data_IF_357293177741
#
_entry.id   IF_357293177741
#
_cell.length_a   1.000
_cell.length_b   1.000
_cell.length_c   1.000
_cell.angle_alpha   90.00
_cell.angle_beta   90.00
_cell.angle_gamma   90.00
#
_symmetry.space_group_name_H-M   'P 1'
#
loop_
_entity.id
_entity.type
_entity.pdbx_description
1 polymer ?
2 non-polymer ?
3 non-polymer ?
4 water ?
#
# COMPACT_ATOMS: atom_id res chain seq x y z
N UNK A 3 5.02 -8.06 -33.94
CA UNK A 3 5.00 -7.67 -32.50
C UNK A 3 3.78 -8.27 -31.80
N UNK A 4 3.96 -9.42 -31.17
CA UNK A 4 2.82 -10.21 -30.73
C UNK A 4 2.74 -10.39 -29.22
N UNK A 5 1.57 -10.10 -28.68
CA UNK A 5 1.31 -10.29 -27.26
C UNK A 5 0.28 -11.41 -27.02
N UNK A 6 0.48 -12.18 -25.96
CA UNK A 6 -0.55 -13.11 -25.54
C UNK A 6 -1.15 -12.59 -24.25
N UNK A 7 -2.46 -12.76 -24.11
CA UNK A 7 -3.13 -12.43 -22.86
C UNK A 7 -3.61 -13.70 -22.18
N UNK A 8 -3.40 -13.78 -20.87
CA UNK A 8 -3.94 -14.86 -20.06
C UNK A 8 -5.06 -14.25 -19.25
N UNK A 9 -6.27 -14.78 -19.40
CA UNK A 9 -7.44 -14.20 -18.75
C UNK A 9 -8.56 -15.22 -18.57
N UNK A 10 -9.44 -14.95 -17.60
CA UNK A 10 -10.67 -15.72 -17.38
C UNK A 10 -11.80 -14.81 -16.91
N UNK A 11 -13.02 -15.32 -16.90
CA UNK A 11 -14.14 -14.57 -16.38
C UNK A 11 -14.61 -13.53 -17.38
N UNK A 12 -14.80 -12.30 -16.91
CA UNK A 12 -15.41 -11.28 -17.74
C UNK A 12 -14.47 -10.80 -18.84
N UNK A 13 -13.19 -10.73 -18.53
CA UNK A 13 -12.18 -10.25 -19.47
C UNK A 13 -12.24 -8.77 -19.77
N UNK A 14 -12.64 -7.97 -18.79
CA UNK A 14 -12.71 -6.51 -19.01
C UNK A 14 -11.32 -5.88 -19.18
N UNK A 15 -10.29 -6.41 -18.51
CA UNK A 15 -8.93 -5.93 -18.75
C UNK A 15 -8.44 -6.30 -20.14
N UNK A 16 -8.71 -7.53 -20.54
CA UNK A 16 -8.39 -7.97 -21.91
C UNK A 16 -9.05 -7.04 -22.95
N UNK A 17 -10.32 -6.71 -22.73
CA UNK A 17 -11.05 -5.79 -23.61
C UNK A 17 -10.39 -4.41 -23.71
N UNK A 18 -9.96 -3.86 -22.57
CA UNK A 18 -9.34 -2.52 -22.53
C UNK A 18 -8.01 -2.51 -23.30
N UNK A 19 -7.26 -3.59 -23.21
CA UNK A 19 -6.01 -3.76 -23.95
C UNK A 19 -6.26 -3.84 -25.48
N UNK A 20 -7.23 -4.66 -25.87
CA UNK A 20 -7.65 -4.75 -27.27
C UNK A 20 -8.11 -3.37 -27.77
N UNK A 21 -8.92 -2.69 -26.95
CA UNK A 21 -9.40 -1.34 -27.29
C UNK A 21 -8.27 -0.33 -27.46
N UNK A 22 -7.24 -0.44 -26.62
CA UNK A 22 -6.07 0.42 -26.73
C UNK A 22 -5.26 0.18 -28.01
N UNK A 23 -5.21 -1.08 -28.45
CA UNK A 23 -4.64 -1.43 -29.77
C UNK A 23 -5.45 -0.73 -30.87
N UNK A 24 -6.77 -0.89 -30.81
CA UNK A 24 -7.71 -0.30 -31.77
C UNK A 24 -7.63 1.24 -31.78
N UNK A 25 -7.29 1.82 -30.62
CA UNK A 25 -7.08 3.27 -30.48
C UNK A 25 -5.77 3.79 -31.05
N UNK A 26 -4.84 2.89 -31.32
CA UNK A 26 -3.53 3.27 -31.83
C UNK A 26 -2.49 3.50 -30.75
N UNK A 27 -2.82 3.15 -29.51
CA UNK A 27 -1.92 3.39 -28.37
C UNK A 27 -1.01 2.22 -28.01
N UNK A 28 -1.48 0.99 -28.25
CA UNK A 28 -0.69 -0.19 -28.00
C UNK A 28 0.21 -0.47 -29.21
N UNK A 29 1.54 -0.53 -29.01
CA UNK A 29 2.44 -0.70 -30.16
C UNK A 29 2.62 -2.14 -30.64
N UNK A 30 1.72 -3.04 -30.23
CA UNK A 30 1.78 -4.45 -30.60
C UNK A 30 0.38 -4.97 -30.87
N UNK A 31 0.27 -6.20 -31.36
CA UNK A 31 -1.03 -6.82 -31.59
C UNK A 31 -1.28 -8.01 -30.65
N UNK A 32 -2.52 -8.12 -30.18
CA UNK A 32 -2.95 -9.25 -29.36
C UNK A 32 -3.14 -10.47 -30.26
N UNK A 33 -2.33 -11.50 -30.04
CA UNK A 33 -2.23 -12.59 -31.01
C UNK A 33 -2.75 -13.90 -30.47
N UNK A 34 -3.04 -13.94 -29.18
CA UNK A 34 -3.47 -15.17 -28.55
C UNK A 34 -4.06 -14.86 -27.19
N UNK A 35 -5.12 -15.58 -26.84
CA UNK A 35 -5.65 -15.63 -25.50
C UNK A 35 -5.48 -17.05 -24.98
N UNK A 36 -4.87 -17.20 -23.79
CA UNK A 36 -4.90 -18.47 -23.05
C UNK A 36 -5.86 -18.35 -21.88
N UNK A 37 -6.81 -19.29 -21.79
CA UNK A 37 -7.89 -19.22 -20.82
C UNK A 37 -8.13 -20.62 -20.26
N UNK A 38 -9.01 -20.73 -19.24
CA UNK A 38 -9.33 -22.02 -18.63
C UNK A 38 -10.68 -22.63 -19.04
N UNK A 39 -11.66 -21.79 -19.38
CA UNK A 39 -13.03 -22.21 -19.68
C UNK A 39 -13.50 -21.60 -21.02
N UNK A 40 -14.09 -22.43 -21.91
CA UNK A 40 -14.64 -21.86 -23.16
C UNK A 40 -15.87 -20.97 -22.93
N UNK A 41 -16.70 -21.32 -21.95
CA UNK A 41 -17.96 -20.60 -21.73
C UNK A 41 -17.83 -19.40 -20.81
N UNK A 42 -17.14 -18.37 -21.29
CA UNK A 42 -16.87 -17.17 -20.51
C UNK A 42 -16.94 -15.95 -21.41
N UNK A 43 -17.18 -14.78 -20.81
CA UNK A 43 -17.30 -13.56 -21.60
C UNK A 43 -15.97 -13.19 -22.25
N UNK A 44 -14.85 -13.48 -21.58
CA UNK A 44 -13.54 -13.16 -22.15
C UNK A 44 -13.30 -13.88 -23.47
N UNK A 45 -13.76 -15.13 -23.57
CA UNK A 45 -13.61 -15.89 -24.81
C UNK A 45 -14.43 -15.22 -25.92
N UNK A 46 -15.69 -14.91 -25.61
CA UNK A 46 -16.58 -14.20 -26.53
C UNK A 46 -15.97 -12.89 -27.02
N UNK A 47 -15.46 -12.08 -26.08
CA UNK A 47 -14.86 -10.77 -26.38
C UNK A 47 -13.65 -10.86 -27.28
N UNK A 48 -12.87 -11.91 -27.10
CA UNK A 48 -11.64 -12.08 -27.84
C UNK A 48 -11.91 -12.71 -29.22
N UNK A 49 -12.78 -13.72 -29.24
CA UNK A 49 -13.14 -14.47 -30.47
C UNK A 49 -13.70 -13.58 -31.58
N UNK A 50 -14.49 -12.56 -31.21
CA UNK A 50 -15.06 -11.66 -32.21
C UNK A 50 -13.99 -10.81 -32.91
N UNK A 51 -12.80 -10.71 -32.32
CA UNK A 51 -11.67 -10.04 -33.01
C UNK A 51 -10.84 -11.00 -33.84
N UNK A 52 -11.32 -12.24 -33.91
CA UNK A 52 -10.65 -13.35 -34.59
C UNK A 52 -9.24 -13.57 -34.07
N UNK A 53 -9.09 -13.40 -32.76
CA UNK A 53 -7.83 -13.69 -32.10
C UNK A 53 -7.90 -15.15 -31.65
N UNK A 54 -6.87 -15.96 -31.96
CA UNK A 54 -6.84 -17.37 -31.54
C UNK A 54 -7.01 -17.53 -30.03
N UNK A 55 -7.78 -18.54 -29.63
CA UNK A 55 -8.06 -18.81 -28.24
C UNK A 55 -7.65 -20.24 -27.93
N UNK A 56 -6.86 -20.40 -26.87
CA UNK A 56 -6.49 -21.71 -26.40
C UNK A 56 -7.07 -21.87 -25.00
N UNK A 57 -8.10 -22.70 -24.88
CA UNK A 57 -8.69 -23.02 -23.60
C UNK A 57 -8.04 -24.30 -23.07
N UNK A 58 -7.28 -24.14 -21.99
CA UNK A 58 -6.61 -25.26 -21.34
C UNK A 58 -7.07 -25.32 -19.89
N UNK A 59 -7.85 -26.34 -19.57
CA UNK A 59 -8.18 -26.59 -18.18
C UNK A 59 -6.98 -27.27 -17.55
N UNK A 60 -6.39 -26.63 -16.52
CA UNK A 60 -5.16 -27.11 -15.88
C UNK A 60 -5.35 -28.39 -15.08
N UNK A 61 -6.57 -28.60 -14.57
CA UNK A 61 -6.93 -29.79 -13.77
C UNK A 61 -6.95 -31.08 -14.59
N UNK A 62 -7.06 -30.93 -15.92
CA UNK A 62 -7.03 -32.07 -16.85
C UNK A 62 -5.61 -32.43 -17.29
N UNK A 63 -4.63 -32.03 -16.49
CA UNK A 63 -3.22 -32.34 -16.74
C UNK A 63 -2.63 -33.08 -15.54
N UNK A 64 -1.63 -33.97 -15.77
CA UNK A 64 -0.99 -34.73 -14.70
C UNK A 64 -0.38 -33.84 -13.61
N UNK A 65 0.26 -32.76 -14.04
CA UNK A 65 0.94 -31.82 -13.14
C UNK A 65 0.89 -30.39 -13.68
N UNK A 66 1.21 -29.42 -12.83
CA UNK A 66 1.34 -28.02 -13.20
C UNK A 66 2.39 -27.85 -14.31
N UNK A 67 3.45 -28.65 -14.23
CA UNK A 67 4.51 -28.68 -15.23
C UNK A 67 4.03 -29.14 -16.62
N UNK A 68 3.17 -30.15 -16.63
CA UNK A 68 2.63 -30.69 -17.89
C UNK A 68 1.72 -29.68 -18.58
N UNK A 69 0.89 -29.01 -17.77
CA UNK A 69 0.02 -27.94 -18.23
C UNK A 69 0.82 -26.78 -18.82
N UNK A 70 1.87 -26.36 -18.11
CA UNK A 70 2.73 -25.26 -18.57
C UNK A 70 3.53 -25.59 -19.82
N UNK A 71 3.90 -26.86 -19.99
CA UNK A 71 4.59 -27.32 -21.21
C UNK A 71 3.70 -27.09 -22.46
N UNK A 72 2.42 -27.37 -22.31
CA UNK A 72 1.44 -27.11 -23.38
C UNK A 72 1.25 -25.61 -23.61
N UNK A 73 1.17 -24.85 -22.52
CA UNK A 73 1.10 -23.38 -22.58
C UNK A 73 2.25 -22.81 -23.40
N UNK A 74 3.48 -23.17 -23.03
CA UNK A 74 4.69 -22.71 -23.73
C UNK A 74 4.70 -23.12 -25.20
N UNK A 75 4.20 -24.32 -25.48
CA UNK A 75 4.07 -24.81 -26.85
C UNK A 75 3.17 -23.88 -27.68
N UNK A 76 2.02 -23.52 -27.12
CA UNK A 76 1.09 -22.60 -27.79
C UNK A 76 1.68 -21.20 -28.00
N UNK A 77 2.42 -20.71 -27.01
CA UNK A 77 3.05 -19.40 -27.12
C UNK A 77 4.13 -19.40 -28.21
N UNK A 78 4.91 -20.47 -28.26
CA UNK A 78 5.94 -20.63 -29.29
C UNK A 78 5.33 -20.76 -30.68
N UNK A 79 4.26 -21.55 -30.77
CA UNK A 79 3.45 -21.72 -32.00
C UNK A 79 2.96 -20.38 -32.56
N UNK A 80 2.51 -19.49 -31.67
CA UNK A 80 1.96 -18.20 -32.10
C UNK A 80 2.98 -17.07 -32.19
N UNK A 81 4.28 -17.40 -32.03
CA UNK A 81 5.40 -16.44 -32.09
C UNK A 81 5.26 -15.25 -31.12
N UNK A 82 4.82 -15.57 -29.91
CA UNK A 82 4.56 -14.57 -28.87
C UNK A 82 5.85 -13.93 -28.34
N UNK A 83 5.88 -12.59 -28.33
CA UNK A 83 7.01 -11.80 -27.86
C UNK A 83 6.84 -11.33 -26.41
N UNK A 84 5.59 -11.16 -25.97
CA UNK A 84 5.34 -10.62 -24.63
C UNK A 84 4.05 -11.20 -24.06
N UNK A 85 4.03 -11.45 -22.76
CA UNK A 85 2.89 -12.14 -22.12
C UNK A 85 2.25 -11.19 -21.09
N UNK A 86 0.93 -11.00 -21.19
CA UNK A 86 0.21 -10.09 -20.29
C UNK A 86 -0.81 -10.90 -19.51
N UNK A 87 -0.63 -10.98 -18.20
CA UNK A 87 -1.58 -11.66 -17.35
C UNK A 87 -2.65 -10.66 -16.93
N UNK A 88 -3.90 -11.02 -17.16
CA UNK A 88 -5.04 -10.14 -16.94
C UNK A 88 -6.17 -10.91 -16.29
N UNK A 89 -5.95 -11.31 -15.04
CA UNK A 89 -6.91 -12.10 -14.29
C UNK A 89 -6.58 -13.57 -14.41
N UNK A 90 -5.28 -13.88 -14.44
CA UNK A 90 -4.78 -15.25 -14.43
C UNK A 90 -4.53 -15.63 -12.99
N UNK A 91 -5.29 -16.62 -12.50
CA UNK A 91 -5.39 -16.87 -11.07
C UNK A 91 -4.47 -17.97 -10.53
N UNK A 92 -3.59 -18.48 -11.40
CA UNK A 92 -2.61 -19.49 -11.02
C UNK A 92 -1.22 -18.88 -10.88
N UNK A 93 -0.40 -19.49 -10.03
CA UNK A 93 1.02 -19.17 -9.93
C UNK A 93 1.73 -19.53 -11.23
N UNK A 94 2.68 -18.71 -11.64
CA UNK A 94 3.48 -19.01 -12.82
C UNK A 94 4.64 -19.91 -12.37
N UNK A 95 4.70 -21.11 -12.93
CA UNK A 95 5.70 -22.10 -12.52
C UNK A 95 6.99 -21.96 -13.29
N UNK A 96 7.99 -22.82 -12.97
CA UNK A 96 9.33 -22.72 -13.56
C UNK A 96 9.41 -22.94 -15.06
N UNK A 97 8.54 -23.77 -15.62
CA UNK A 97 8.53 -24.02 -17.07
C UNK A 97 8.12 -22.76 -17.82
N UNK A 98 7.00 -22.16 -17.42
CA UNK A 98 6.53 -20.94 -18.08
C UNK A 98 7.54 -19.81 -17.91
N UNK A 99 8.01 -19.63 -16.68
CA UNK A 99 8.94 -18.55 -16.32
C UNK A 99 10.26 -18.70 -17.05
N UNK A 100 10.77 -19.93 -17.15
CA UNK A 100 12.02 -20.20 -17.85
C UNK A 100 11.95 -19.86 -19.34
N UNK A 101 10.81 -20.11 -19.95
CA UNK A 101 10.64 -19.82 -21.38
C UNK A 101 10.41 -18.34 -21.65
N UNK A 102 9.75 -17.65 -20.72
CA UNK A 102 9.40 -16.24 -20.95
C UNK A 102 9.85 -15.25 -19.86
N UNK A 103 10.92 -15.58 -19.12
CA UNK A 103 11.50 -14.66 -18.10
C UNK A 103 11.77 -13.29 -18.67
N UNK A 104 11.35 -12.26 -17.94
CA UNK A 104 11.54 -10.88 -18.38
C UNK A 104 10.52 -10.39 -19.39
N UNK A 105 9.60 -11.27 -19.81
CA UNK A 105 8.61 -10.92 -20.82
C UNK A 105 7.17 -11.20 -20.36
N UNK A 106 6.98 -11.35 -19.04
CA UNK A 106 5.66 -11.56 -18.45
C UNK A 106 5.36 -10.45 -17.44
N UNK A 107 4.21 -9.80 -17.60
CA UNK A 107 3.74 -8.80 -16.64
C UNK A 107 2.37 -9.21 -16.09
N UNK A 108 1.98 -8.59 -14.99
CA UNK A 108 0.78 -8.96 -14.30
C UNK A 108 0.13 -7.70 -13.69
N UNK A 109 -1.17 -7.74 -13.49
CA UNK A 109 -1.86 -6.66 -12.77
C UNK A 109 -2.49 -7.27 -11.54
N UNK A 110 -2.52 -6.49 -10.45
CA UNK A 110 -2.99 -7.00 -9.15
C UNK A 110 -3.69 -5.85 -8.42
N UNK A 111 -4.89 -6.12 -7.88
CA UNK A 111 -5.72 -5.06 -7.31
C UNK A 111 -5.42 -4.78 -5.82
N UNK A 112 -4.15 -4.54 -5.50
CA UNK A 112 -3.72 -3.98 -4.22
C UNK A 112 -2.43 -3.20 -4.49
N UNK A 113 -1.97 -2.44 -3.48
CA UNK A 113 -0.65 -1.84 -3.57
C UNK A 113 0.33 -2.84 -2.99
N UNK A 114 0.90 -3.70 -3.83
CA UNK A 114 1.91 -4.64 -3.36
C UNK A 114 3.07 -3.86 -2.65
N UNK A 115 3.63 -4.44 -1.58
CA UNK A 115 3.52 -5.84 -1.14
C UNK A 115 2.31 -6.16 -0.23
N UNK A 116 1.46 -5.16 0.04
CA UNK A 116 0.25 -5.44 0.83
C UNK A 116 -0.72 -6.31 0.02
N UNK A 117 -1.42 -7.19 0.74
CA UNK A 117 -2.49 -8.06 0.20
C UNK A 117 -2.15 -8.83 -1.08
N UNK A 118 -1.09 -9.65 -1.05
CA UNK A 118 -0.85 -10.52 -2.22
C UNK A 118 -1.90 -11.63 -2.29
N UNK A 119 -1.98 -12.33 -3.42
CA UNK A 119 -2.90 -13.46 -3.55
C UNK A 119 -4.32 -13.12 -3.97
N UNK A 120 -5.22 -14.08 -3.77
CA UNK A 120 -6.60 -13.97 -4.25
C UNK A 120 -7.44 -12.95 -3.46
N UNK A 121 -8.43 -12.37 -4.14
CA UNK A 121 -9.47 -11.53 -3.50
C UNK A 121 -8.88 -10.35 -2.72
N UNK A 122 -7.91 -9.67 -3.31
CA UNK A 122 -7.18 -8.62 -2.59
C UNK A 122 -8.04 -7.40 -2.29
N UNK A 123 -9.09 -7.17 -3.08
CA UNK A 123 -9.99 -6.04 -2.79
C UNK A 123 -10.77 -6.34 -1.52
N UNK A 124 -11.30 -7.57 -1.43
CA UNK A 124 -11.93 -8.04 -0.20
C UNK A 124 -10.97 -8.05 0.99
N UNK A 125 -9.72 -8.44 0.76
CA UNK A 125 -8.70 -8.38 1.82
C UNK A 125 -8.54 -6.98 2.40
N UNK A 126 -8.50 -5.96 1.53
CA UNK A 126 -8.32 -4.57 1.97
C UNK A 126 -9.52 -4.08 2.77
N UNK A 127 -10.72 -4.45 2.32
CA UNK A 127 -11.91 -4.08 3.05
C UNK A 127 -11.95 -4.78 4.42
N UNK A 128 -11.60 -6.06 4.46
CA UNK A 128 -11.58 -6.80 5.74
C UNK A 128 -10.51 -6.30 6.69
N UNK A 129 -9.41 -5.76 6.15
CA UNK A 129 -8.35 -5.20 6.98
C UNK A 129 -8.65 -3.77 7.41
N UNK A 130 -9.73 -3.20 6.89
CA UNK A 130 -10.12 -1.82 7.21
C UNK A 130 -9.03 -0.79 6.89
N UNK A 131 -8.39 -0.94 5.72
CA UNK A 131 -7.44 0.11 5.31
C UNK A 131 -8.24 1.27 4.72
N UNK A 132 -7.62 2.44 4.61
CA UNK A 132 -8.29 3.58 4.04
C UNK A 132 -7.81 3.87 2.63
N UNK A 133 -6.67 3.28 2.26
CA UNK A 133 -6.14 3.47 0.92
C UNK A 133 -5.72 2.11 0.42
N UNK A 134 -6.14 1.76 -0.79
CA UNK A 134 -5.60 0.57 -1.46
C UNK A 134 -5.20 1.01 -2.84
N UNK A 135 -5.14 0.10 -3.81
CA UNK A 135 -4.89 0.54 -5.18
C UNK A 135 -4.56 -0.58 -6.15
N UNK A 136 -3.77 -0.29 -7.16
CA UNK A 136 -3.49 -1.25 -8.24
C UNK A 136 -2.00 -1.33 -8.48
N UNK A 137 -1.48 -2.53 -8.77
CA UNK A 137 -0.06 -2.69 -9.06
C UNK A 137 0.13 -3.44 -10.38
N UNK A 138 1.02 -2.93 -11.23
CA UNK A 138 1.44 -3.64 -12.42
C UNK A 138 2.92 -3.98 -12.22
N UNK A 139 3.30 -5.24 -12.47
CA UNK A 139 4.68 -5.66 -12.18
C UNK A 139 5.13 -6.75 -13.13
N UNK A 140 6.43 -6.82 -13.34
CA UNK A 140 7.03 -8.00 -13.98
C UNK A 140 6.81 -9.21 -13.10
N UNK A 141 6.63 -10.37 -13.74
CA UNK A 141 6.38 -11.61 -13.03
C UNK A 141 7.72 -12.33 -12.82
N UNK A 142 8.02 -12.65 -11.57
CA UNK A 142 9.16 -13.51 -11.21
C UNK A 142 8.59 -14.75 -10.51
N UNK A 143 9.51 -15.56 -10.01
CA UNK A 143 9.19 -16.73 -9.21
C UNK A 143 8.52 -16.25 -7.93
N UNK A 144 7.40 -16.86 -7.59
CA UNK A 144 6.66 -16.47 -6.39
C UNK A 144 5.30 -15.86 -6.70
N UNK A 145 4.57 -15.52 -5.64
CA UNK A 145 3.21 -15.00 -5.77
C UNK A 145 3.19 -13.47 -5.68
N UNK A 146 2.87 -12.83 -6.80
CA UNK A 146 2.82 -11.36 -6.91
C UNK A 146 4.16 -10.68 -6.60
N UNK A 147 5.25 -11.37 -6.92
CA UNK A 147 6.59 -10.84 -6.78
C UNK A 147 7.12 -10.44 -8.15
N UNK A 148 8.13 -9.59 -8.15
CA UNK A 148 8.77 -9.13 -9.38
C UNK A 148 8.76 -7.62 -9.41
N UNK A 149 9.71 -7.01 -10.14
CA UNK A 149 9.90 -5.56 -10.18
C UNK A 149 8.60 -4.83 -10.52
N UNK A 150 8.24 -3.88 -9.68
CA UNK A 150 6.99 -3.14 -9.83
C UNK A 150 7.14 -2.03 -10.87
N UNK A 151 6.27 -2.04 -11.87
CA UNK A 151 6.36 -1.08 -12.98
C UNK A 151 5.54 0.20 -12.69
N UNK A 152 4.35 0.01 -12.14
CA UNK A 152 3.47 1.15 -11.87
C UNK A 152 2.52 0.82 -10.75
N UNK A 153 2.14 1.85 -10.00
CA UNK A 153 1.11 1.71 -8.98
C UNK A 153 0.24 2.94 -8.98
N UNK A 154 -1.01 2.78 -8.57
CA UNK A 154 -1.92 3.91 -8.41
C UNK A 154 -2.82 3.67 -7.22
N UNK A 155 -2.87 4.66 -6.32
CA UNK A 155 -3.69 4.54 -5.12
C UNK A 155 -5.17 4.84 -5.37
N UNK A 156 -6.03 4.16 -4.60
CA UNK A 156 -7.47 4.39 -4.60
C UNK A 156 -7.93 4.47 -3.16
N UNK A 157 -8.57 5.58 -2.81
CA UNK A 157 -9.11 5.75 -1.46
C UNK A 157 -10.37 4.93 -1.22
N UNK A 158 -10.50 4.36 -0.03
CA UNK A 158 -11.73 3.65 0.33
C UNK A 158 -12.53 4.62 1.17
N UNK A 159 -13.60 5.14 0.59
CA UNK A 159 -14.46 6.10 1.30
C UNK A 159 -15.38 5.37 2.26
N UNK A 160 -15.96 6.10 3.21
CA UNK A 160 -16.82 5.47 4.22
C UNK A 160 -18.02 4.77 3.61
N UNK A 161 -18.55 5.35 2.55
CA UNK A 161 -19.71 4.79 1.86
C UNK A 161 -19.36 3.68 0.85
N UNK A 162 -18.07 3.41 0.64
CA UNK A 162 -17.69 2.35 -0.31
C UNK A 162 -18.03 0.97 0.20
N UNK A 163 -18.51 0.12 -0.70
CA UNK A 163 -18.74 -1.29 -0.42
C UNK A 163 -17.75 -2.08 -1.28
N UNK A 164 -17.71 -3.40 -1.13
CA UNK A 164 -16.94 -4.27 -2.03
C UNK A 164 -17.27 -3.98 -3.51
N UNK A 165 -18.56 -3.85 -3.81
CA UNK A 165 -19.01 -3.58 -5.18
C UNK A 165 -18.54 -2.21 -5.72
N UNK A 166 -18.70 -1.15 -4.94
CA UNK A 166 -18.37 0.17 -5.44
C UNK A 166 -16.85 0.39 -5.51
N UNK A 167 -16.12 -0.22 -4.57
CA UNK A 167 -14.65 -0.17 -4.60
C UNK A 167 -14.11 -0.97 -5.78
N UNK A 168 -14.70 -2.15 -6.01
CA UNK A 168 -14.32 -2.97 -7.17
C UNK A 168 -14.48 -2.18 -8.48
N UNK A 169 -15.62 -1.49 -8.64
CA UNK A 169 -15.85 -0.60 -9.80
C UNK A 169 -14.75 0.45 -9.94
N UNK A 170 -14.42 1.13 -8.85
CA UNK A 170 -13.35 2.12 -8.86
C UNK A 170 -11.99 1.52 -9.25
N UNK A 171 -11.68 0.35 -8.68
CA UNK A 171 -10.41 -0.30 -8.94
C UNK A 171 -10.34 -0.80 -10.40
N UNK A 172 -11.46 -1.36 -10.89
CA UNK A 172 -11.50 -1.76 -12.31
C UNK A 172 -11.35 -0.58 -13.28
N UNK A 173 -11.97 0.57 -12.96
CA UNK A 173 -11.72 1.82 -13.72
C UNK A 173 -10.24 2.19 -13.80
N UNK A 174 -9.52 2.12 -12.67
CA UNK A 174 -8.07 2.35 -12.68
C UNK A 174 -7.34 1.31 -13.55
N UNK A 175 -7.62 0.03 -13.33
CA UNK A 175 -7.02 -1.03 -14.16
C UNK A 175 -7.21 -0.83 -15.67
N UNK A 176 -8.43 -0.50 -16.10
CA UNK A 176 -8.72 -0.34 -17.54
C UNK A 176 -7.98 0.81 -18.18
N UNK A 177 -7.72 1.87 -17.41
CA UNK A 177 -6.89 2.98 -17.89
C UNK A 177 -5.40 2.67 -17.75
N UNK A 178 -5.02 2.17 -16.56
CA UNK A 178 -3.61 2.04 -16.20
C UNK A 178 -2.88 0.92 -16.90
N UNK A 179 -3.53 -0.24 -17.08
CA UNK A 179 -2.83 -1.37 -17.71
C UNK A 179 -2.40 -1.00 -19.14
N UNK A 180 -3.33 -0.50 -20.00
CA UNK A 180 -2.89 -0.13 -21.33
C UNK A 180 -1.92 1.04 -21.38
N UNK A 181 -2.10 2.05 -20.53
CA UNK A 181 -1.18 3.19 -20.50
C UNK A 181 0.24 2.75 -20.09
N UNK A 182 0.31 1.79 -19.18
CA UNK A 182 1.57 1.27 -18.71
C UNK A 182 2.25 0.39 -19.78
N UNK A 183 1.45 -0.45 -20.44
CA UNK A 183 1.96 -1.27 -21.55
C UNK A 183 2.48 -0.40 -22.70
N UNK A 184 1.79 0.70 -23.01
CA UNK A 184 2.25 1.66 -24.02
C UNK A 184 3.64 2.23 -23.66
N UNK A 185 3.81 2.66 -22.41
CA UNK A 185 5.08 3.23 -21.93
C UNK A 185 6.19 2.19 -21.88
N UNK A 186 5.86 0.99 -21.40
CA UNK A 186 6.84 -0.08 -21.25
C UNK A 186 7.34 -0.60 -22.59
N UNK A 187 6.43 -0.76 -23.53
CA UNK A 187 6.73 -1.37 -24.81
C UNK A 187 6.94 -0.35 -25.93
N UNK A 188 7.29 0.87 -25.56
CA UNK A 188 7.48 2.00 -26.49
C UNK A 188 8.31 1.65 -27.72
N UNK A 189 7.90 2.17 -28.88
CA UNK A 189 8.54 1.94 -30.19
C UNK A 189 10.00 2.39 -30.23
N UNK A 190 10.31 3.48 -29.53
CA UNK A 190 11.64 4.07 -29.48
C UNK A 190 12.73 3.10 -29.05
N UNK A 191 12.45 2.30 -28.02
CA UNK A 191 13.39 1.29 -27.54
C UNK A 191 13.46 0.06 -28.44
N UNK A 192 12.30 -0.46 -28.83
CA UNK A 192 12.15 -1.74 -29.55
C UNK A 192 12.94 -2.87 -28.87
N UNK A 193 12.73 -3.00 -27.57
CA UNK A 193 13.49 -3.92 -26.74
C UNK A 193 13.00 -5.37 -26.87
N UNK A 194 11.68 -5.56 -26.83
CA UNK A 194 11.11 -6.91 -26.76
C UNK A 194 10.74 -7.50 -28.13
N UNK A 195 10.80 -6.67 -29.16
CA UNK A 195 10.36 -7.08 -30.50
C UNK A 195 11.49 -7.04 -31.55
N UNK A 196 12.67 -7.52 -31.15
CA UNK A 196 13.82 -7.60 -32.06
C UNK A 196 13.75 -8.83 -32.94
N UNK A 197 14.21 -8.68 -34.19
CA UNK A 197 14.22 -9.78 -35.16
C UNK A 197 15.57 -10.47 -35.20
N UNK B 3 -8.97 19.20 29.03
CA UNK B 3 -8.78 18.31 27.85
C UNK B 3 -7.29 18.19 27.52
N UNK B 4 -6.66 17.13 28.02
CA UNK B 4 -5.20 17.06 28.03
C UNK B 4 -4.63 15.95 27.18
N UNK B 5 -3.68 16.31 26.33
CA UNK B 5 -3.00 15.35 25.48
C UNK B 5 -1.54 15.22 25.88
N UNK B 6 -1.01 13.99 25.87
CA UNK B 6 0.43 13.84 25.97
C UNK B 6 1.00 13.40 24.65
N UNK B 7 2.20 13.90 24.37
CA UNK B 7 2.90 13.49 23.17
C UNK B 7 4.15 12.69 23.53
N UNK B 8 4.40 11.60 22.80
CA UNK B 8 5.65 10.84 22.92
C UNK B 8 6.45 11.11 21.67
N UNK B 9 7.65 11.67 21.83
CA UNK B 9 8.46 12.04 20.69
C UNK B 9 9.95 12.06 21.01
N UNK B 10 10.76 12.04 19.95
CA UNK B 10 12.21 12.12 20.06
C UNK B 10 12.83 12.77 18.82
N UNK B 11 14.10 13.13 18.93
CA UNK B 11 14.82 13.71 17.80
C UNK B 11 14.36 15.12 17.49
N UNK B 12 13.87 15.30 16.27
CA UNK B 12 13.59 16.63 15.78
C UNK B 12 12.29 17.19 16.36
N UNK B 13 11.27 16.34 16.45
CA UNK B 13 9.95 16.75 16.96
C UNK B 13 9.12 17.64 16.05
N UNK B 14 9.27 17.45 14.74
CA UNK B 14 8.52 18.30 13.80
C UNK B 14 7.02 17.95 13.81
N UNK B 15 6.67 16.68 14.05
CA UNK B 15 5.26 16.35 14.22
C UNK B 15 4.69 16.93 15.50
N UNK B 16 5.44 16.88 16.59
CA UNK B 16 5.01 17.48 17.85
C UNK B 16 4.77 18.99 17.66
N UNK B 17 5.68 19.63 16.92
CA UNK B 17 5.56 21.04 16.58
C UNK B 17 4.29 21.37 15.79
N UNK B 18 3.95 20.53 14.80
CA UNK B 18 2.74 20.76 13.98
C UNK B 18 1.46 20.61 14.82
N UNK B 19 1.47 19.68 15.76
CA UNK B 19 0.34 19.49 16.65
C UNK B 19 0.18 20.72 17.57
N UNK B 20 1.30 21.17 18.13
CA UNK B 20 1.30 22.37 19.00
C UNK B 20 0.82 23.59 18.20
N UNK B 21 1.33 23.73 16.97
CA UNK B 21 0.88 24.80 16.06
C UNK B 21 -0.60 24.74 15.73
N UNK B 22 -1.13 23.52 15.56
CA UNK B 22 -2.56 23.31 15.35
C UNK B 22 -3.43 23.74 16.55
N UNK B 23 -2.96 23.52 17.78
CA UNK B 23 -3.62 24.06 18.97
C UNK B 23 -3.62 25.59 18.93
N UNK B 24 -2.46 26.18 18.63
CA UNK B 24 -2.33 27.64 18.50
C UNK B 24 -3.21 28.24 17.40
N UNK B 25 -3.50 27.46 16.35
CA UNK B 25 -4.38 27.88 15.26
C UNK B 25 -5.87 27.83 15.62
N UNK B 26 -6.20 27.12 16.70
CA UNK B 26 -7.58 26.95 17.09
C UNK B 26 -8.23 25.72 16.50
N UNK B 27 -7.41 24.79 15.98
CA UNK B 27 -7.91 23.59 15.33
C UNK B 27 -7.91 22.34 16.22
N UNK B 28 -6.94 22.26 17.13
CA UNK B 28 -6.89 21.12 18.03
C UNK B 28 -7.82 21.44 19.20
N UNK B 29 -8.78 20.55 19.50
CA UNK B 29 -9.75 20.82 20.57
C UNK B 29 -9.26 20.39 21.96
N UNK B 30 -7.94 20.32 22.15
CA UNK B 30 -7.36 19.98 23.43
C UNK B 30 -6.03 20.68 23.63
N UNK B 31 -5.44 20.52 24.81
CA UNK B 31 -4.18 21.16 25.17
C UNK B 31 -3.07 20.11 25.33
N UNK B 32 -1.91 20.38 24.73
CA UNK B 32 -0.73 19.54 24.92
C UNK B 32 -0.14 19.78 26.32
N UNK B 33 -0.16 18.75 27.14
CA UNK B 33 0.08 18.93 28.58
C UNK B 33 1.34 18.27 29.07
N UNK B 34 1.95 17.43 28.22
CA UNK B 34 3.12 16.68 28.60
C UNK B 34 3.83 16.15 27.38
N UNK B 35 5.15 16.17 27.41
CA UNK B 35 5.97 15.44 26.47
C UNK B 35 6.70 14.34 27.21
N UNK B 36 6.59 13.10 26.73
CA UNK B 36 7.47 12.03 27.20
C UNK B 36 8.51 11.72 26.13
N UNK B 37 9.79 11.77 26.50
CA UNK B 37 10.87 11.63 25.54
C UNK B 37 11.99 10.76 26.13
N UNK B 38 12.99 10.42 25.32
CA UNK B 38 14.12 9.59 25.77
C UNK B 38 15.34 10.37 26.25
N UNK B 39 15.63 11.53 25.64
CA UNK B 39 16.81 12.31 26.03
C UNK B 39 16.60 13.84 26.02
N UNK B 40 17.19 14.53 27.02
CA UNK B 40 17.09 15.99 27.15
C UNK B 40 17.65 16.78 25.96
N UNK B 41 18.75 16.30 25.39
CA UNK B 41 19.47 17.05 24.35
C UNK B 41 18.97 16.80 22.95
N UNK B 42 17.76 17.28 22.66
CA UNK B 42 17.10 17.06 21.37
C UNK B 42 16.27 18.27 21.02
N UNK B 43 16.03 18.48 19.72
CA UNK B 43 15.26 19.63 19.29
C UNK B 43 13.82 19.56 19.81
N UNK B 44 13.26 18.35 19.91
CA UNK B 44 11.87 18.21 20.37
C UNK B 44 11.71 18.74 21.80
N UNK B 45 12.72 18.52 22.64
CA UNK B 45 12.67 19.01 24.01
C UNK B 45 12.66 20.54 23.99
N UNK B 46 13.59 21.13 23.24
CA UNK B 46 13.66 22.59 23.04
C UNK B 46 12.33 23.17 22.56
N UNK B 47 11.77 22.57 21.50
CA UNK B 47 10.53 23.03 20.89
C UNK B 47 9.35 22.99 21.85
N UNK B 48 9.33 21.99 22.71
CA UNK B 48 8.24 21.84 23.63
C UNK B 48 8.43 22.71 24.87
N UNK B 49 9.67 22.75 25.38
CA UNK B 49 10.01 23.52 26.60
C UNK B 49 9.65 25.00 26.49
N UNK B 50 9.85 25.59 25.32
CA UNK B 50 9.53 27.02 25.11
C UNK B 50 8.04 27.33 25.21
N UNK B 51 7.18 26.30 25.11
CA UNK B 51 5.74 26.49 25.35
C UNK B 51 5.37 26.25 26.80
N UNK B 52 6.39 26.04 27.63
CA UNK B 52 6.25 25.72 29.06
C UNK B 52 5.40 24.47 29.29
N UNK B 53 5.56 23.51 28.38
CA UNK B 53 4.89 22.22 28.52
C UNK B 53 5.86 21.32 29.27
N UNK B 54 5.38 20.66 30.35
CA UNK B 54 6.20 19.74 31.14
C UNK B 54 6.81 18.66 30.26
N UNK B 55 8.09 18.36 30.49
CA UNK B 55 8.73 17.23 29.82
C UNK B 55 9.36 16.26 30.80
N UNK B 56 9.11 14.98 30.53
CA UNK B 56 9.64 13.91 31.33
C UNK B 56 10.53 13.10 30.41
N UNK B 57 11.84 13.16 30.65
CA UNK B 57 12.83 12.48 29.83
C UNK B 57 13.27 11.18 30.50
N UNK B 58 12.67 10.07 30.06
CA UNK B 58 12.98 8.77 30.61
C UNK B 58 13.73 7.94 29.59
N UNK B 59 15.00 7.67 29.87
CA UNK B 59 15.77 6.72 29.08
C UNK B 59 15.29 5.33 29.53
N UNK B 60 14.81 4.51 28.58
CA UNK B 60 14.27 3.18 28.88
C UNK B 60 15.31 2.19 29.44
N UNK B 61 16.57 2.36 29.04
CA UNK B 61 17.68 1.48 29.47
C UNK B 61 18.09 1.66 30.94
N UNK B 62 17.65 2.77 31.54
CA UNK B 62 17.86 3.06 32.96
C UNK B 62 17.04 2.13 33.86
N UNK B 63 15.96 1.58 33.28
CA UNK B 63 15.02 0.74 34.02
C UNK B 63 15.34 -0.75 33.83
N UNK B 64 15.06 -1.59 34.86
CA UNK B 64 15.36 -3.03 34.82
C UNK B 64 14.66 -3.78 33.68
N UNK B 65 13.44 -3.37 33.37
CA UNK B 65 12.62 -4.00 32.34
C UNK B 65 11.72 -2.97 31.66
N UNK B 66 11.17 -3.36 30.50
CA UNK B 66 10.18 -2.56 29.77
C UNK B 66 8.97 -2.24 30.66
N UNK B 67 8.58 -3.20 31.51
CA UNK B 67 7.48 -3.03 32.45
C UNK B 67 7.76 -1.95 33.50
N UNK B 68 8.98 -1.93 34.03
CA UNK B 68 9.38 -0.98 35.05
C UNK B 68 9.38 0.44 34.49
N UNK B 69 9.91 0.57 33.27
CA UNK B 69 9.90 1.83 32.52
C UNK B 69 8.49 2.34 32.26
N UNK B 70 7.59 1.44 31.84
CA UNK B 70 6.19 1.81 31.56
C UNK B 70 5.38 2.13 32.81
N UNK B 71 5.76 1.57 33.94
CA UNK B 71 5.11 1.88 35.23
C UNK B 71 5.33 3.37 35.59
N UNK B 72 6.55 3.83 35.37
CA UNK B 72 6.92 5.24 35.56
C UNK B 72 6.21 6.13 34.53
N UNK B 73 6.20 5.71 33.27
CA UNK B 73 5.46 6.40 32.19
C UNK B 73 4.00 6.65 32.57
N UNK B 74 3.30 5.60 33.01
CA UNK B 74 1.88 5.67 33.41
C UNK B 74 1.69 6.57 34.63
N UNK B 75 2.64 6.49 35.56
CA UNK B 75 2.66 7.37 36.73
C UNK B 75 2.66 8.84 36.30
N UNK B 76 3.53 9.18 35.35
CA UNK B 76 3.59 10.54 34.82
C UNK B 76 2.31 10.98 34.10
N UNK B 77 1.72 10.09 33.31
CA UNK B 77 0.49 10.43 32.59
C UNK B 77 -0.68 10.68 33.53
N UNK B 78 -0.77 9.86 34.58
CA UNK B 78 -1.83 9.99 35.59
C UNK B 78 -1.68 11.28 36.41
N UNK B 79 -0.43 11.60 36.76
CA UNK B 79 -0.08 12.83 37.48
C UNK B 79 -0.48 14.09 36.70
N UNK B 80 -0.30 14.05 35.38
CA UNK B 80 -0.66 15.21 34.53
C UNK B 80 -2.11 15.21 34.05
N UNK B 81 -2.91 14.26 34.55
CA UNK B 81 -4.33 14.08 34.17
C UNK B 81 -4.58 13.97 32.65
N UNK B 82 -3.73 13.19 32.01
CA UNK B 82 -3.78 12.97 30.55
C UNK B 82 -4.99 12.15 30.12
N UNK B 83 -5.73 12.68 29.14
CA UNK B 83 -6.91 12.05 28.57
C UNK B 83 -6.61 11.28 27.28
N UNK B 84 -5.57 11.69 26.55
CA UNK B 84 -5.28 11.11 25.24
C UNK B 84 -3.79 11.12 24.96
N UNK B 85 -3.29 10.07 24.32
CA UNK B 85 -1.85 9.90 24.12
C UNK B 85 -1.56 9.85 22.62
N UNK B 86 -0.63 10.69 22.16
CA UNK B 86 -0.30 10.82 20.73
C UNK B 86 1.16 10.47 20.53
N UNK B 87 1.42 9.36 19.85
CA UNK B 87 2.79 8.97 19.56
C UNK B 87 3.21 9.67 18.29
N UNK B 88 4.34 10.37 18.36
CA UNK B 88 4.84 11.17 17.25
C UNK B 88 6.35 10.95 17.11
N UNK B 89 6.70 9.76 16.65
CA UNK B 89 8.10 9.36 16.51
C UNK B 89 8.58 8.66 17.76
N UNK B 90 7.70 7.86 18.37
CA UNK B 90 8.05 7.02 19.52
C UNK B 90 8.51 5.67 19.00
N UNK B 91 9.77 5.33 19.30
CA UNK B 91 10.45 4.24 18.61
C UNK B 91 10.42 2.88 19.31
N UNK B 92 9.65 2.79 20.39
CA UNK B 92 9.49 1.54 21.13
C UNK B 92 8.09 0.96 20.93
N UNK B 93 7.97 -0.36 21.09
CA UNK B 93 6.67 -1.03 21.15
C UNK B 93 5.95 -0.60 22.42
N UNK B 94 4.63 -0.46 22.35
CA UNK B 94 3.84 -0.16 23.54
C UNK B 94 3.51 -1.48 24.24
N UNK B 95 3.94 -1.61 25.50
CA UNK B 95 3.77 -2.85 26.26
C UNK B 95 2.45 -2.92 26.99
N UNK B 96 2.20 -4.07 27.66
CA UNK B 96 0.91 -4.33 28.31
C UNK B 96 0.55 -3.34 29.42
N UNK B 97 1.56 -2.83 30.13
CA UNK B 97 1.33 -1.86 31.20
C UNK B 97 0.79 -0.54 30.64
N UNK B 98 1.45 -0.01 29.61
CA UNK B 98 1.02 1.25 29.01
C UNK B 98 -0.35 1.08 28.35
N UNK B 99 -0.49 0.02 27.56
CA UNK B 99 -1.75 -0.27 26.88
C UNK B 99 -2.91 -0.53 27.82
N UNK B 100 -2.65 -1.22 28.93
CA UNK B 100 -3.70 -1.51 29.91
C UNK B 100 -4.26 -0.25 30.54
N UNK B 101 -3.40 0.74 30.77
CA UNK B 101 -3.81 1.97 31.41
C UNK B 101 -4.47 2.94 30.42
N UNK B 102 -4.04 2.88 29.15
CA UNK B 102 -4.54 3.84 28.17
C UNK B 102 -5.14 3.21 26.89
N UNK B 103 -5.64 1.97 27.00
CA UNK B 103 -6.32 1.30 25.87
C UNK B 103 -7.42 2.16 25.27
N UNK B 104 -7.43 2.27 23.95
CA UNK B 104 -8.43 3.08 23.27
C UNK B 104 -8.15 4.57 23.26
N UNK B 105 -7.05 4.98 23.90
CA UNK B 105 -6.71 6.42 24.00
C UNK B 105 -5.29 6.72 23.52
N UNK B 106 -4.71 5.81 22.73
CA UNK B 106 -3.35 5.99 22.18
C UNK B 106 -3.42 5.89 20.67
N UNK B 107 -2.86 6.88 19.97
CA UNK B 107 -2.78 6.84 18.50
C UNK B 107 -1.34 7.01 18.08
N UNK B 108 -1.05 6.65 16.83
CA UNK B 108 0.28 6.66 16.32
C UNK B 108 0.29 7.09 14.86
N UNK B 109 1.43 7.59 14.39
CA UNK B 109 1.61 7.88 12.97
C UNK B 109 2.76 7.05 12.46
N UNK B 110 2.66 6.59 11.21
CA UNK B 110 3.67 5.69 10.65
C UNK B 110 3.84 6.02 9.17
N UNK B 111 5.10 6.11 8.72
CA UNK B 111 5.34 6.62 7.37
C UNK B 111 5.35 5.50 6.31
N UNK B 112 4.29 4.67 6.33
CA UNK B 112 3.99 3.74 5.22
C UNK B 112 2.47 3.60 5.16
N UNK B 113 1.97 2.94 4.11
CA UNK B 113 0.58 2.57 4.08
C UNK B 113 0.49 1.18 4.69
N UNK B 114 0.25 1.13 6.00
CA UNK B 114 0.06 -0.15 6.67
C UNK B 114 -1.08 -0.95 5.98
N UNK B 115 -0.94 -2.28 5.88
CA UNK B 115 0.02 -3.15 6.59
C UNK B 115 1.41 -3.29 5.94
N UNK B 116 1.65 -2.64 4.81
CA UNK B 116 2.98 -2.68 4.18
C UNK B 116 3.98 -1.93 5.05
N UNK B 117 5.21 -2.47 5.09
CA UNK B 117 6.38 -1.85 5.73
C UNK B 117 6.19 -1.43 7.20
N UNK B 118 5.81 -2.38 8.08
CA UNK B 118 5.74 -2.00 9.50
C UNK B 118 7.16 -1.89 10.08
N UNK B 119 7.28 -1.29 11.26
CA UNK B 119 8.58 -1.24 11.94
C UNK B 119 9.43 -0.05 11.55
N UNK B 120 10.72 -0.13 11.87
CA UNK B 120 11.63 1.00 11.71
C UNK B 120 12.00 1.30 10.26
N UNK B 121 12.26 2.58 9.98
CA UNK B 121 12.80 3.07 8.71
C UNK B 121 11.92 2.69 7.51
N UNK B 122 10.61 2.91 7.64
CA UNK B 122 9.67 2.43 6.63
C UNK B 122 9.79 3.17 5.30
N UNK B 123 10.29 4.40 5.33
CA UNK B 123 10.50 5.17 4.09
C UNK B 123 11.64 4.51 3.31
N UNK B 124 12.73 4.20 4.01
CA UNK B 124 13.84 3.42 3.45
C UNK B 124 13.40 2.04 2.96
N UNK B 125 12.52 1.38 3.72
CA UNK B 125 11.98 0.09 3.29
C UNK B 125 11.27 0.20 1.94
N UNK B 126 10.46 1.23 1.77
CA UNK B 126 9.70 1.41 0.52
C UNK B 126 10.64 1.68 -0.66
N UNK B 127 11.68 2.50 -0.43
CA UNK B 127 12.67 2.76 -1.46
C UNK B 127 13.40 1.45 -1.86
N UNK B 128 13.83 0.69 -0.85
CA UNK B 128 14.55 -0.58 -1.11
C UNK B 128 13.68 -1.64 -1.78
N UNK B 129 12.37 -1.59 -1.53
CA UNK B 129 11.44 -2.53 -2.15
C UNK B 129 11.04 -2.08 -3.56
N UNK B 130 11.48 -0.89 -3.95
CA UNK B 130 11.13 -0.32 -5.25
C UNK B 130 9.63 -0.22 -5.50
N UNK B 131 8.88 0.24 -4.50
CA UNK B 131 7.45 0.49 -4.73
C UNK B 131 7.29 1.83 -5.44
N UNK B 132 6.14 2.07 -6.08
CA UNK B 132 5.91 3.33 -6.75
C UNK B 132 4.98 4.23 -5.93
N UNK B 133 4.29 3.64 -4.97
CA UNK B 133 3.37 4.40 -4.12
C UNK B 133 3.63 3.99 -2.69
N UNK B 134 3.81 4.96 -1.80
CA UNK B 134 3.83 4.65 -0.37
C UNK B 134 2.90 5.66 0.26
N UNK B 135 3.08 5.98 1.54
CA UNK B 135 2.23 7.00 2.15
C UNK B 135 2.33 7.05 3.66
N UNK B 136 1.26 7.49 4.31
CA UNK B 136 1.27 7.74 5.75
C UNK B 136 0.05 7.08 6.35
N UNK B 137 0.18 6.50 7.54
CA UNK B 137 -0.96 5.90 8.25
C UNK B 137 -1.06 6.45 9.66
N UNK B 138 -2.27 6.79 10.08
CA UNK B 138 -2.53 7.15 11.45
C UNK B 138 -3.49 6.08 12.00
N UNK B 139 -3.20 5.53 13.18
CA UNK B 139 -4.02 4.42 13.69
C UNK B 139 -4.06 4.41 15.20
N UNK B 140 -5.12 3.82 15.75
CA UNK B 140 -5.13 3.48 17.17
C UNK B 140 -4.08 2.44 17.43
N UNK B 141 -3.48 2.50 18.62
CA UNK B 141 -2.44 1.57 19.02
C UNK B 141 -3.09 0.42 19.83
N UNK B 142 -2.83 -0.80 19.38
CA UNK B 142 -3.18 -2.02 20.11
C UNK B 142 -1.88 -2.77 20.39
N UNK B 143 -1.98 -4.02 20.84
CA UNK B 143 -0.82 -4.84 21.30
C UNK B 143 0.44 -4.92 20.43
N UNK B 144 0.28 -5.11 19.12
CA UNK B 144 1.42 -5.41 18.25
C UNK B 144 2.14 -4.22 17.64
N UNK B 145 3.15 -4.51 16.80
CA UNK B 145 3.90 -3.48 16.09
C UNK B 145 3.08 -2.89 14.94
N UNK B 146 2.69 -1.62 15.09
CA UNK B 146 1.91 -0.88 14.08
C UNK B 146 0.56 -1.50 13.76
N UNK B 147 0.00 -2.20 14.74
CA UNK B 147 -1.32 -2.79 14.63
C UNK B 147 -2.31 -1.90 15.35
N UNK B 148 -3.58 -2.06 14.98
CA UNK B 148 -4.67 -1.31 15.59
C UNK B 148 -5.45 -0.63 14.49
N UNK B 149 -6.74 -0.34 14.75
CA UNK B 149 -7.67 0.21 13.79
C UNK B 149 -7.15 1.47 13.11
N UNK B 150 -7.14 1.46 11.78
CA UNK B 150 -6.56 2.53 10.98
C UNK B 150 -7.55 3.68 10.87
N UNK B 151 -7.12 4.88 11.29
CA UNK B 151 -8.00 6.07 11.27
C UNK B 151 -7.94 6.82 9.93
N UNK B 152 -6.72 6.99 9.41
CA UNK B 152 -6.55 7.73 8.16
C UNK B 152 -5.33 7.25 7.44
N UNK B 153 -5.36 7.34 6.12
CA UNK B 153 -4.18 7.10 5.32
C UNK B 153 -4.15 8.08 4.16
N UNK B 154 -2.96 8.39 3.68
CA UNK B 154 -2.78 9.22 2.48
C UNK B 154 -1.60 8.72 1.69
N UNK B 155 -1.81 8.49 0.40
CA UNK B 155 -0.78 8.00 -0.51
C UNK B 155 0.16 9.11 -0.95
N UNK B 156 1.42 8.73 -1.18
CA UNK B 156 2.45 9.60 -1.74
C UNK B 156 3.16 8.79 -2.82
N UNK B 157 3.22 9.36 -4.02
CA UNK B 157 3.91 8.72 -5.14
C UNK B 157 5.41 8.87 -5.04
N UNK B 158 6.14 7.81 -5.37
CA UNK B 158 7.60 7.89 -5.42
C UNK B 158 7.98 8.11 -6.88
N UNK B 159 8.38 9.33 -7.19
CA UNK B 159 8.77 9.69 -8.56
C UNK B 159 10.16 9.16 -8.86
N UNK B 160 10.50 9.09 -10.14
CA UNK B 160 11.81 8.55 -10.55
C UNK B 160 12.97 9.36 -9.99
N UNK B 161 12.81 10.67 -9.94
CA UNK B 161 13.85 11.57 -9.41
C UNK B 161 13.90 11.60 -7.87
N UNK B 162 12.92 10.99 -7.19
CA UNK B 162 12.90 11.01 -5.73
C UNK B 162 14.05 10.24 -5.12
N UNK B 163 14.63 10.78 -4.05
CA UNK B 163 15.64 10.11 -3.26
C UNK B 163 15.04 9.89 -1.88
N UNK B 164 15.74 9.20 -0.99
CA UNK B 164 15.33 9.07 0.41
C UNK B 164 15.03 10.45 1.03
N UNK B 165 15.92 11.41 0.76
CA UNK B 165 15.76 12.76 1.32
C UNK B 165 14.51 13.48 0.79
N UNK B 166 14.31 13.47 -0.53
CA UNK B 166 13.20 14.21 -1.12
C UNK B 166 11.87 13.54 -0.82
N UNK B 167 11.86 12.21 -0.79
CA UNK B 167 10.66 11.46 -0.39
C UNK B 167 10.33 11.69 1.09
N UNK B 168 11.36 11.68 1.93
CA UNK B 168 11.15 11.97 3.37
C UNK B 168 10.52 13.35 3.57
N UNK B 169 11.02 14.34 2.84
CA UNK B 169 10.42 15.69 2.85
C UNK B 169 8.95 15.67 2.47
N UNK B 170 8.62 14.98 1.38
CA UNK B 170 7.23 14.86 0.96
C UNK B 170 6.36 14.19 2.02
N UNK B 171 6.87 13.10 2.60
CA UNK B 171 6.13 12.33 3.60
C UNK B 171 5.94 13.14 4.88
N UNK B 172 6.99 13.84 5.30
CA UNK B 172 6.87 14.72 6.46
C UNK B 172 5.83 15.86 6.26
N UNK B 173 5.77 16.43 5.05
CA UNK B 173 4.73 17.41 4.70
C UNK B 173 3.32 16.86 4.87
N UNK B 174 3.10 15.64 4.40
CA UNK B 174 1.82 14.95 4.62
C UNK B 174 1.54 14.76 6.11
N UNK B 175 2.53 14.24 6.84
CA UNK B 175 2.35 14.04 8.28
C UNK B 175 1.98 15.32 9.02
N UNK B 176 2.66 16.42 8.71
CA UNK B 176 2.44 17.70 9.44
C UNK B 176 1.06 18.27 9.23
N UNK B 177 0.49 18.01 8.06
CA UNK B 177 -0.89 18.41 7.76
C UNK B 177 -1.86 17.37 8.29
N UNK B 178 -1.58 16.09 8.00
CA UNK B 178 -2.56 15.03 8.26
C UNK B 178 -2.75 14.68 9.73
N UNK B 179 -1.67 14.68 10.52
CA UNK B 179 -1.80 14.27 11.92
C UNK B 179 -2.72 15.24 12.68
N UNK B 180 -2.46 16.57 12.60
CA UNK B 180 -3.38 17.46 13.30
C UNK B 180 -4.80 17.49 12.74
N UNK B 181 -4.95 17.42 11.41
CA UNK B 181 -6.28 17.39 10.81
C UNK B 181 -7.06 16.16 11.25
N UNK B 182 -6.36 15.05 11.39
CA UNK B 182 -6.97 13.80 11.81
C UNK B 182 -7.35 13.85 13.29
N UNK B 183 -6.43 14.38 14.12
CA UNK B 183 -6.71 14.59 15.54
C UNK B 183 -7.92 15.51 15.77
N UNK B 184 -8.02 16.58 14.97
CA UNK B 184 -9.18 17.49 15.03
C UNK B 184 -10.50 16.73 14.79
N UNK B 185 -10.54 15.92 13.73
CA UNK B 185 -11.74 15.16 13.38
C UNK B 185 -12.06 14.08 14.42
N UNK B 186 -11.03 13.41 14.92
CA UNK B 186 -11.18 12.32 15.87
C UNK B 186 -11.68 12.79 17.22
N UNK B 187 -11.12 13.91 17.68
CA UNK B 187 -11.39 14.43 19.01
C UNK B 187 -12.37 15.59 18.99
N UNK B 188 -13.20 15.64 17.95
CA UNK B 188 -14.19 16.70 17.73
C UNK B 188 -15.06 16.94 18.97
N UNK B 189 -15.39 18.21 19.21
CA UNK B 189 -16.21 18.65 20.34
C UNK B 189 -17.67 18.19 20.25
N UNK B 190 -18.09 17.71 19.07
CA UNK B 190 -19.41 17.13 18.85
C UNK B 190 -19.68 15.98 19.82
N UNK B 191 -18.81 14.98 19.82
CA UNK B 191 -18.82 13.94 20.85
C UNK B 191 -18.02 14.44 22.04
N UNK B 192 -18.45 14.06 23.25
CA UNK B 192 -17.70 14.41 24.45
C UNK B 192 -16.68 13.31 24.78
N UNK B 193 -16.58 12.35 23.86
CA UNK B 193 -16.03 11.00 24.07
C UNK B 193 -14.83 10.82 25.01
N UNK B 194 -13.72 11.48 24.73
CA UNK B 194 -12.46 11.19 25.47
C UNK B 194 -12.21 12.14 26.65
N UNK B 195 -12.99 13.21 26.73
CA UNK B 195 -12.78 14.25 27.74
C UNK B 195 -14.01 14.42 28.65
N UNK B 196 -14.59 13.31 29.08
CA UNK B 196 -15.76 13.34 29.98
C UNK B 196 -15.34 13.51 31.43
X LIG C 1 -11.44 -9.08 -15.62
X LIG C 1 -11.14 -9.06 -14.19
X LIG C 1 -10.42 -8.36 -16.35
X LIG C 1 -11.47 -10.47 -16.10
X LIG C 1 -12.75 -8.47 -15.84
X LIG D 1 -17.95 -24.42 -20.33
X LIG D 1 -18.48 -24.91 -19.06
X LIG D 1 -17.05 -23.30 -20.08
X LIG D 1 -17.19 -25.44 -21.04
X LIG D 1 -19.07 -23.94 -21.15
X LIG E 1 15.21 -13.32 -24.63
X LIG E 1 16.29 -12.86 -23.75
X LIG E 1 15.22 -12.48 -25.83
X LIG E 1 15.43 -14.72 -24.99
X LIG E 1 13.93 -13.22 -23.93
X LIG F 1 -10.89 7.22 -15.52
X LIG F 1 -10.14 5.98 -15.59
X LIG F 1 -9.98 8.33 -15.26
X LIG F 1 -11.59 7.44 -16.78
X LIG F 1 -11.88 7.11 -14.42
X LIG G 1 -1.64 -22.73 -8.30
X LIG G 1 -0.57 -23.42 -7.58
X LIG G 1 -1.54 -21.30 -8.05
X LIG G 1 -1.51 -23.00 -9.74
X LIG G 1 -2.94 -23.22 -7.85
X LIG H 1 -8.40 11.11 -3.28
X LIG H 1 -8.69 10.63 -1.98
X LIG H 1 -9.02 10.19 -4.35
X LIG H 1 -10.39 10.03 -4.09
X LIG H 1 -8.28 8.86 -4.35
X LIG H 1 -9.00 7.74 -4.81
X LIG I 1 9.80 14.01 13.92
X LIG I 1 10.47 13.78 15.19
X LIG I 1 10.44 15.14 13.24
X LIG I 1 9.92 12.83 13.09
X LIG I 1 8.40 14.30 14.15
X LIG J 1 0.47 20.63 2.03
X LIG J 1 0.33 20.54 3.47
X LIG J 1 0.24 22.01 1.61
X LIG J 1 1.83 20.22 1.64
X LIG J 1 -0.51 19.76 1.39
X LIG K 1 14.67 -5.90 -6.28
X LIG K 1 15.81 -5.54 -5.41
X LIG K 1 15.03 -5.63 -7.67
X LIG K 1 14.37 -7.32 -6.12
X LIG K 1 13.50 -5.11 -5.91
X LIG L 1 0.86 12.53 -5.37
X LIG L 1 1.74 11.80 -4.54
X LIG L 1 1.28 12.41 -6.83
X LIG L 1 1.52 13.69 -7.36
X LIG L 1 0.26 11.65 -7.66
X LIG L 1 0.93 10.71 -8.48
X LIG M 1 10.50 7.68 11.02
X LIG M 1 10.36 8.28 9.75
X LIG M 1 11.18 6.32 10.82
X LIG M 1 12.53 6.47 10.44
X LIG M 1 11.10 5.48 12.06
X LIG M 1 12.16 4.55 12.00
#
# INVERSE_FOLDING_TARGET
VMKRVAIFASGSGTNAEAIIQSQKAGQLPCEVALLITDKPGAKVVERVKVHEIPVCALDPKTYPSKEAYEIEVVQQLKEKQIDFVVLAGYMRLVGPTLLGAYEGRIVNIHPSLLPAFPGLHAIEQAIRANVKVTGVTIHYVDEGMDTGPIIAQEAVSIEEEDTLETLTTKIQAVEHRLYPATLHKLLSKAENLYFQSHHHHHHWSHPQFEK
VMKRVAIFASGSGTNAEAIIQSQKAGQLPCEVALLITDKPGAKVVERVKVHEIPVCALDPKTYPSKEAYEIEVVQQLKEKQIDFVVLAGYMRLVGPTLLGAYEGRIVNIHPSLLPAFPGLHAIEQAIRANVKVTGVTIHYVDEGMDTGPIIAQEAVSIEEEDTLETLTTKIQAVEHRLYPATLHKLLSKAENLYFQSHHHHHHWSHPQFEK
SO4 S O1 O2 O3 O4
SO4 S O1 O2 O3 O4
SO4 S O1 O2 O3 O4
SO4 S O1 O2 O3 O4
SO4 S O1 O2 O3 O4
GOL C1 O1 C2 O2 C3 O3
SO4 S O1 O2 O3 O4
SO4 S O1 O2 O3 O4
SO4 S O1 O2 O3 O4
GOL C1 O1 C2 O2 C3 O3
GOL C1 O1 C2 O2 C3 O3
#
